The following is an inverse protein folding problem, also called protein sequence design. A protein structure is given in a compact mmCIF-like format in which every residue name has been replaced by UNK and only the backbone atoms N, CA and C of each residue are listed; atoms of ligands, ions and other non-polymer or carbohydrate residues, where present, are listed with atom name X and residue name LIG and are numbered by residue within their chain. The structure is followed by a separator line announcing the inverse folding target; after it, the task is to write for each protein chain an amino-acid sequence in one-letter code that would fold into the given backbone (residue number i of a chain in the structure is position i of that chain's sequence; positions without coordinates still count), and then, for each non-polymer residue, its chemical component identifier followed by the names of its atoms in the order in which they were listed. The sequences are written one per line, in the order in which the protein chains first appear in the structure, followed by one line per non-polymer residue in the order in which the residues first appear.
data_IF_941621821551
#
_entry.id   IF_941621821551
#
_cell.length_a   1.000
_cell.length_b   1.000
_cell.length_c   1.000
_cell.angle_alpha   90.00
_cell.angle_beta   90.00
_cell.angle_gamma   90.00
#
_symmetry.space_group_name_H-M   'P 1'
#
loop_
_entity.id
_entity.type
_entity.pdbx_description
1 polymer ?
2 non-polymer ?
3 non-polymer ?
4 non-polymer ?
5 non-polymer ?
6 water ?
#
# COMPACT_ATOMS: atom_id res chain seq x y z
N UNK A 1 -16.47 6.87 -5.87
CA UNK A 1 -15.82 7.37 -7.07
C UNK A 1 -14.36 6.92 -7.06
N UNK A 2 -13.60 7.54 -7.93
CA UNK A 2 -12.16 7.26 -8.10
C UNK A 2 -11.38 7.27 -6.76
N UNK A 3 -11.51 8.31 -5.92
CA UNK A 3 -10.70 8.35 -4.67
C UNK A 3 -11.10 7.20 -3.74
N UNK A 4 -12.40 6.90 -3.67
CA UNK A 4 -12.81 5.86 -2.77
C UNK A 4 -12.22 4.57 -3.29
N UNK A 5 -12.20 4.43 -4.60
CA UNK A 5 -11.69 3.20 -5.23
C UNK A 5 -10.21 2.98 -4.83
N UNK A 6 -9.45 4.04 -4.76
CA UNK A 6 -8.02 4.00 -4.36
C UNK A 6 -7.97 3.42 -2.94
N UNK A 7 -8.85 3.89 -2.04
CA UNK A 7 -8.96 3.34 -0.68
C UNK A 7 -9.35 1.86 -0.71
N UNK A 8 -10.38 1.48 -1.45
CA UNK A 8 -10.82 0.08 -1.58
C UNK A 8 -9.66 -0.80 -1.98
N UNK A 9 -8.96 -0.43 -3.03
CA UNK A 9 -7.86 -1.25 -3.59
C UNK A 9 -6.74 -1.34 -2.56
N UNK A 10 -6.44 -0.23 -1.92
CA UNK A 10 -5.35 -0.19 -0.90
C UNK A 10 -5.68 -1.06 0.31
N UNK A 11 -6.95 -1.24 0.65
CA UNK A 11 -7.37 -2.04 1.82
C UNK A 11 -7.12 -3.53 1.62
N UNK A 12 -7.00 -3.99 0.38
CA UNK A 12 -6.66 -5.40 0.11
C UNK A 12 -5.69 -5.42 -1.07
N UNK A 13 -4.65 -4.61 -1.01
CA UNK A 13 -3.88 -4.27 -2.23
C UNK A 13 -3.15 -5.50 -2.81
N UNK A 14 -2.56 -6.30 -1.93
CA UNK A 14 -1.81 -7.52 -2.35
C UNK A 14 -2.75 -8.34 -3.26
N UNK A 15 -3.98 -8.61 -2.79
CA UNK A 15 -4.98 -9.43 -3.51
C UNK A 15 -5.43 -8.77 -4.80
N UNK A 16 -5.80 -7.49 -4.79
CA UNK A 16 -6.22 -6.81 -6.02
C UNK A 16 -5.07 -6.77 -7.02
N UNK A 17 -3.87 -6.53 -6.54
CA UNK A 17 -2.76 -6.31 -7.45
C UNK A 17 -2.48 -7.62 -8.22
N UNK A 18 -2.43 -8.72 -7.49
CA UNK A 18 -2.21 -10.04 -8.10
C UNK A 18 -3.36 -10.32 -9.07
N UNK A 19 -4.58 -10.24 -8.61
CA UNK A 19 -5.75 -10.61 -9.47
C UNK A 19 -5.81 -9.71 -10.70
N UNK A 20 -5.61 -8.41 -10.60
CA UNK A 20 -5.60 -7.56 -11.82
C UNK A 20 -4.40 -7.81 -12.74
N UNK A 21 -3.19 -8.00 -12.17
CA UNK A 21 -2.00 -8.25 -13.02
C UNK A 21 -2.19 -9.62 -13.70
N UNK A 22 -2.79 -10.59 -13.01
CA UNK A 22 -3.04 -11.92 -13.64
C UNK A 22 -4.08 -11.74 -14.75
N UNK A 23 -5.13 -10.94 -14.51
CA UNK A 23 -6.14 -10.68 -15.55
C UNK A 23 -5.44 -10.12 -16.78
N UNK A 24 -4.45 -9.24 -16.59
CA UNK A 24 -3.67 -8.56 -17.65
C UNK A 24 -2.88 -9.61 -18.44
N UNK A 25 -2.12 -10.46 -17.73
CA UNK A 25 -1.25 -11.46 -18.38
C UNK A 25 -2.10 -12.51 -19.07
N UNK A 26 -3.26 -12.88 -18.55
CA UNK A 26 -4.14 -13.87 -19.20
C UNK A 26 -4.89 -13.27 -20.40
N UNK A 27 -5.31 -12.01 -20.35
CA UNK A 27 -5.93 -11.38 -21.51
C UNK A 27 -4.93 -11.19 -22.64
N UNK A 28 -3.67 -10.88 -22.34
CA UNK A 28 -2.61 -10.47 -23.31
C UNK A 28 -1.39 -11.33 -23.04
N UNK A 29 -1.46 -12.63 -23.38
CA UNK A 29 -0.41 -13.56 -22.99
C UNK A 29 1.00 -13.17 -23.53
N UNK A 30 1.06 -12.51 -24.68
CA UNK A 30 2.35 -11.98 -25.24
C UNK A 30 3.03 -11.03 -24.25
N UNK A 31 2.29 -10.39 -23.34
CA UNK A 31 2.90 -9.47 -22.36
C UNK A 31 3.76 -10.23 -21.35
N UNK A 32 3.66 -11.56 -21.27
CA UNK A 32 4.50 -12.39 -20.36
C UNK A 32 5.95 -12.35 -20.83
N UNK A 33 6.18 -12.09 -22.11
CA UNK A 33 7.53 -11.87 -22.70
C UNK A 33 8.35 -11.02 -21.74
N UNK A 34 7.80 -9.88 -21.32
CA UNK A 34 8.48 -8.85 -20.49
C UNK A 34 8.98 -9.50 -19.20
N UNK A 35 8.42 -10.67 -18.80
CA UNK A 35 8.68 -11.37 -17.51
C UNK A 35 8.87 -12.86 -17.85
N UNK A 36 10.02 -13.23 -18.42
CA UNK A 36 10.37 -14.64 -18.83
C UNK A 36 9.98 -15.68 -17.77
N UNK A 37 10.43 -15.44 -16.52
CA UNK A 37 10.19 -16.24 -15.28
C UNK A 37 8.69 -16.60 -15.11
N UNK A 38 7.77 -15.93 -15.84
CA UNK A 38 6.30 -16.11 -15.64
C UNK A 38 5.71 -17.14 -16.61
N UNK A 39 6.37 -17.43 -17.72
CA UNK A 39 5.90 -18.32 -18.81
C UNK A 39 5.70 -19.74 -18.24
N UNK A 40 4.67 -20.47 -18.72
CA UNK A 40 4.43 -21.88 -18.39
C UNK A 40 4.01 -22.10 -16.95
N UNK A 41 3.52 -21.04 -16.29
CA UNK A 41 3.05 -21.08 -14.88
C UNK A 41 1.57 -20.72 -14.86
N UNK A 42 0.81 -21.47 -14.06
CA UNK A 42 -0.61 -21.18 -13.79
C UNK A 42 -0.64 -19.97 -12.84
N UNK A 43 -1.81 -19.37 -12.72
CA UNK A 43 -2.00 -18.25 -11.76
C UNK A 43 -1.50 -18.59 -10.34
N UNK A 44 -1.89 -19.75 -9.80
CA UNK A 44 -1.49 -20.21 -8.45
C UNK A 44 0.04 -20.25 -8.36
N UNK A 45 0.69 -20.80 -9.38
CA UNK A 45 2.16 -20.91 -9.44
C UNK A 45 2.77 -19.51 -9.35
N UNK A 46 2.33 -18.62 -10.25
CA UNK A 46 2.83 -17.23 -10.21
C UNK A 46 2.68 -16.66 -8.82
N UNK A 47 1.53 -16.84 -8.18
CA UNK A 47 1.24 -16.26 -6.84
C UNK A 47 2.17 -16.81 -5.73
N UNK A 48 3.03 -17.78 -6.07
CA UNK A 48 4.11 -18.27 -5.18
C UNK A 48 5.51 -18.00 -5.76
N UNK A 49 5.64 -17.19 -6.80
CA UNK A 49 6.98 -16.71 -7.22
C UNK A 49 7.22 -15.37 -6.52
N UNK A 50 8.17 -15.36 -5.59
CA UNK A 50 8.51 -14.17 -4.78
C UNK A 50 8.52 -12.91 -5.62
N UNK A 51 9.25 -12.90 -6.76
CA UNK A 51 9.35 -11.71 -7.64
C UNK A 51 7.91 -11.30 -8.00
N UNK A 52 7.01 -12.28 -8.21
CA UNK A 52 5.63 -11.98 -8.64
C UNK A 52 4.90 -11.13 -7.63
N UNK A 53 4.80 -11.60 -6.39
CA UNK A 53 4.00 -10.92 -5.37
C UNK A 53 4.59 -9.56 -5.07
N UNK A 54 5.92 -9.42 -5.20
CA UNK A 54 6.69 -8.21 -4.80
C UNK A 54 6.67 -7.18 -5.93
N UNK A 55 6.97 -7.59 -7.16
CA UNK A 55 6.88 -6.68 -8.33
C UNK A 55 5.39 -6.26 -8.48
N UNK A 56 4.44 -7.18 -8.35
CA UNK A 56 3.00 -6.84 -8.50
C UNK A 56 2.59 -5.83 -7.45
N UNK A 57 2.93 -6.10 -6.19
CA UNK A 57 2.53 -5.17 -5.13
C UNK A 57 3.20 -3.83 -5.33
N UNK A 58 4.45 -3.78 -5.83
CA UNK A 58 5.18 -2.51 -5.97
C UNK A 58 4.61 -1.73 -7.14
N UNK A 59 4.20 -2.43 -8.20
CA UNK A 59 3.47 -1.81 -9.31
C UNK A 59 2.22 -1.11 -8.76
N UNK A 60 1.42 -1.82 -7.97
CA UNK A 60 0.12 -1.30 -7.47
C UNK A 60 0.38 -0.27 -6.38
N UNK A 61 1.44 -0.42 -5.56
CA UNK A 61 1.70 0.64 -4.53
C UNK A 61 1.85 1.97 -5.29
N UNK A 62 2.71 1.99 -6.32
CA UNK A 62 3.02 3.23 -7.04
C UNK A 62 1.84 3.63 -7.91
N UNK A 63 1.12 2.68 -8.54
CA UNK A 63 -0.07 3.09 -9.33
C UNK A 63 -1.06 3.83 -8.44
N UNK A 64 -1.27 3.38 -7.20
CA UNK A 64 -2.25 4.06 -6.31
C UNK A 64 -1.71 5.41 -5.90
N UNK A 65 -0.38 5.58 -5.72
CA UNK A 65 0.13 6.94 -5.42
C UNK A 65 -0.14 7.84 -6.61
N UNK A 66 0.15 7.36 -7.83
CA UNK A 66 -0.05 8.18 -9.06
C UNK A 66 -1.54 8.55 -9.23
N UNK A 67 -2.42 7.58 -9.01
CA UNK A 67 -3.89 7.82 -8.96
C UNK A 67 -4.24 8.86 -7.88
N UNK A 68 -3.61 8.77 -6.69
CA UNK A 68 -3.94 9.67 -5.57
C UNK A 68 -3.50 11.09 -5.85
N UNK A 69 -2.36 11.26 -6.53
CA UNK A 69 -1.84 12.59 -6.86
C UNK A 69 -2.46 13.18 -8.11
N UNK A 70 -3.24 12.42 -8.85
CA UNK A 70 -4.00 12.90 -10.05
C UNK A 70 -5.03 13.97 -9.69
N UNK A 71 -5.30 14.91 -10.61
CA UNK A 71 -6.50 15.80 -10.55
C UNK A 71 -7.48 15.33 -11.61
N UNK A 72 -8.68 14.95 -11.23
CA UNK A 72 -9.74 14.55 -12.21
C UNK A 72 -9.20 13.46 -13.14
N UNK A 73 -8.54 12.47 -12.58
CA UNK A 73 -7.99 11.29 -13.27
C UNK A 73 -6.85 11.70 -14.23
N UNK A 74 -6.24 12.88 -14.05
CA UNK A 74 -5.09 13.31 -14.91
C UNK A 74 -3.86 13.25 -14.02
N UNK A 75 -2.88 12.36 -14.34
CA UNK A 75 -1.69 12.17 -13.49
C UNK A 75 -0.71 13.33 -13.60
N UNK A 76 0.14 13.48 -12.58
CA UNK A 76 1.19 14.53 -12.58
C UNK A 76 2.15 14.16 -13.70
N UNK A 77 2.56 15.14 -14.49
CA UNK A 77 3.65 14.96 -15.47
C UNK A 77 4.92 14.37 -14.78
N UNK A 78 5.26 14.85 -13.58
CA UNK A 78 6.40 14.32 -12.79
C UNK A 78 6.23 12.82 -12.59
N UNK A 79 5.02 12.29 -12.35
CA UNK A 79 4.85 10.83 -12.14
C UNK A 79 5.07 10.10 -13.46
N UNK A 80 4.62 10.71 -14.58
CA UNK A 80 4.74 10.10 -15.92
C UNK A 80 6.25 9.97 -16.23
N UNK A 81 6.99 11.02 -16.00
CA UNK A 81 8.45 10.97 -16.24
C UNK A 81 9.03 9.79 -15.46
N UNK A 82 8.77 9.72 -14.15
CA UNK A 82 9.33 8.63 -13.31
C UNK A 82 9.06 7.30 -14.01
N UNK A 83 7.83 6.99 -14.37
CA UNK A 83 7.50 5.68 -14.99
C UNK A 83 8.31 5.49 -16.29
N UNK A 84 8.57 6.56 -17.04
CA UNK A 84 9.32 6.51 -18.32
C UNK A 84 10.80 6.25 -18.02
N UNK A 85 11.34 7.00 -17.07
CA UNK A 85 12.78 7.10 -16.72
C UNK A 85 13.25 5.93 -15.83
N UNK A 86 12.34 5.06 -15.39
CA UNK A 86 12.70 3.78 -14.68
C UNK A 86 13.43 2.81 -15.63
N UNK A 87 14.66 2.39 -15.28
CA UNK A 87 15.52 1.47 -16.08
C UNK A 87 14.79 0.16 -16.41
N UNK A 88 13.96 -0.35 -15.51
CA UNK A 88 13.18 -1.61 -15.66
C UNK A 88 12.12 -1.49 -16.77
N UNK A 89 11.69 -0.26 -17.11
CA UNK A 89 10.68 -0.01 -18.18
C UNK A 89 11.35 0.32 -19.51
N UNK A 90 12.68 0.17 -19.61
CA UNK A 90 13.44 0.48 -20.84
C UNK A 90 12.77 -0.15 -22.06
N UNK A 91 12.51 -1.45 -22.02
CA UNK A 91 11.88 -2.14 -23.16
C UNK A 91 10.44 -1.71 -23.45
N UNK A 92 9.77 -0.88 -22.65
CA UNK A 92 8.28 -0.75 -22.71
C UNK A 92 7.76 0.29 -23.71
N UNK A 93 6.53 0.08 -24.23
CA UNK A 93 5.77 1.12 -25.00
C UNK A 93 4.46 1.41 -24.27
N UNK A 94 3.81 2.49 -24.63
CA UNK A 94 2.57 2.88 -23.94
C UNK A 94 1.55 1.74 -24.14
N UNK A 95 1.73 0.93 -25.19
CA UNK A 95 0.88 -0.23 -25.49
C UNK A 95 0.85 -1.17 -24.31
N UNK A 96 1.97 -1.30 -23.60
CA UNK A 96 2.07 -2.22 -22.44
C UNK A 96 1.12 -1.69 -21.38
N UNK A 97 1.11 -0.37 -21.18
CA UNK A 97 0.29 0.29 -20.15
C UNK A 97 -1.18 0.33 -20.57
N UNK A 98 -1.44 0.65 -21.85
CA UNK A 98 -2.80 0.53 -22.48
C UNK A 98 -3.44 -0.74 -21.91
N UNK A 99 -2.85 -1.87 -22.30
CA UNK A 99 -3.39 -3.23 -22.05
C UNK A 99 -3.55 -3.48 -20.56
N UNK A 100 -2.62 -3.05 -19.74
CA UNK A 100 -2.78 -3.19 -18.28
C UNK A 100 -4.09 -2.51 -17.86
N UNK A 101 -4.36 -1.30 -18.41
CA UNK A 101 -5.52 -0.54 -17.94
C UNK A 101 -6.80 -1.14 -18.51
N UNK A 102 -6.75 -1.70 -19.70
CA UNK A 102 -7.94 -2.37 -20.29
C UNK A 102 -8.30 -3.51 -19.33
N UNK A 103 -7.31 -4.28 -18.89
CA UNK A 103 -7.60 -5.45 -18.02
C UNK A 103 -8.12 -4.98 -16.68
N UNK A 104 -7.52 -3.92 -16.12
CA UNK A 104 -7.98 -3.35 -14.83
C UNK A 104 -9.44 -2.91 -14.94
N UNK A 105 -9.77 -2.12 -15.96
CA UNK A 105 -11.15 -1.64 -16.12
C UNK A 105 -12.11 -2.83 -16.27
N UNK A 106 -11.75 -3.80 -17.09
CA UNK A 106 -12.60 -4.99 -17.30
C UNK A 106 -12.77 -5.76 -15.98
N UNK A 107 -11.68 -5.96 -15.25
CA UNK A 107 -11.73 -6.55 -13.88
C UNK A 107 -12.76 -5.81 -13.02
N UNK A 108 -12.72 -4.48 -13.02
CA UNK A 108 -13.63 -3.73 -12.13
C UNK A 108 -15.08 -3.94 -12.64
N UNK A 109 -15.27 -3.97 -13.95
CA UNK A 109 -16.64 -4.11 -14.56
C UNK A 109 -17.26 -5.40 -14.11
N UNK A 110 -16.45 -6.47 -14.07
CA UNK A 110 -16.89 -7.84 -13.80
C UNK A 110 -16.95 -8.07 -12.30
N UNK A 111 -16.43 -7.18 -11.47
CA UNK A 111 -16.39 -7.38 -10.00
C UNK A 111 -17.82 -7.21 -9.48
N UNK A 112 -18.15 -7.69 -8.30
CA UNK A 112 -19.51 -7.33 -7.85
C UNK A 112 -19.61 -5.94 -7.22
N UNK A 113 -18.58 -5.09 -7.36
CA UNK A 113 -18.40 -3.88 -6.51
C UNK A 113 -18.69 -2.62 -7.32
N UNK A 114 -18.94 -1.51 -6.62
CA UNK A 114 -19.29 -0.20 -7.23
C UNK A 114 -18.02 0.61 -7.54
N UNK A 115 -17.05 0.00 -8.19
CA UNK A 115 -15.85 0.71 -8.71
C UNK A 115 -16.31 1.70 -9.75
N UNK A 116 -15.64 2.83 -9.81
CA UNK A 116 -15.95 3.90 -10.79
C UNK A 116 -15.16 3.53 -12.05
N UNK A 117 -15.60 2.48 -12.75
CA UNK A 117 -14.78 1.90 -13.84
C UNK A 117 -14.53 2.95 -14.94
N UNK A 118 -15.45 3.87 -15.16
CA UNK A 118 -15.28 4.93 -16.20
C UNK A 118 -14.09 5.82 -15.85
N UNK A 119 -13.95 6.16 -14.58
CA UNK A 119 -12.83 6.99 -14.06
C UNK A 119 -11.52 6.26 -14.27
N UNK A 120 -11.45 4.96 -13.94
CA UNK A 120 -10.20 4.20 -14.19
C UNK A 120 -9.82 4.18 -15.67
N UNK A 121 -10.82 4.06 -16.56
CA UNK A 121 -10.59 4.04 -18.01
C UNK A 121 -10.01 5.37 -18.47
N UNK A 122 -10.56 6.49 -18.00
CA UNK A 122 -10.02 7.84 -18.29
C UNK A 122 -8.62 7.96 -17.68
N UNK A 123 -8.46 7.53 -16.43
CA UNK A 123 -7.12 7.52 -15.79
C UNK A 123 -6.11 6.80 -16.68
N UNK A 124 -6.42 5.58 -17.10
CA UNK A 124 -5.47 4.83 -17.97
C UNK A 124 -5.14 5.60 -19.25
N UNK A 125 -6.16 6.10 -19.94
CA UNK A 125 -5.97 6.94 -21.15
C UNK A 125 -5.03 8.10 -20.84
N UNK A 126 -5.34 8.85 -19.78
CA UNK A 126 -4.57 10.07 -19.42
C UNK A 126 -3.14 9.72 -19.07
N UNK A 127 -2.90 8.59 -18.37
CA UNK A 127 -1.54 8.15 -18.04
C UNK A 127 -0.80 7.77 -19.32
N UNK A 128 -1.43 7.04 -20.22
CA UNK A 128 -0.80 6.70 -21.53
C UNK A 128 -0.41 8.00 -22.23
N UNK A 129 -1.32 8.95 -22.31
CA UNK A 129 -1.02 10.28 -22.92
C UNK A 129 0.18 10.92 -22.22
N UNK A 130 0.16 11.00 -20.89
CA UNK A 130 1.27 11.58 -20.11
C UNK A 130 2.57 10.82 -20.40
N UNK A 131 2.53 9.47 -20.49
CA UNK A 131 3.74 8.64 -20.77
C UNK A 131 4.31 9.04 -22.14
N UNK A 132 3.48 9.11 -23.18
CA UNK A 132 3.91 9.63 -24.51
C UNK A 132 4.59 11.00 -24.39
N UNK A 133 3.94 11.94 -23.71
CA UNK A 133 4.46 13.33 -23.59
C UNK A 133 5.81 13.34 -22.86
N UNK A 134 6.00 12.41 -21.92
CA UNK A 134 7.23 12.33 -21.10
C UNK A 134 8.36 11.58 -21.85
N UNK A 135 8.05 10.95 -22.99
CA UNK A 135 9.01 10.41 -23.97
C UNK A 135 8.94 8.90 -24.19
N UNK A 136 7.93 8.18 -23.70
CA UNK A 136 7.80 6.73 -24.00
C UNK A 136 7.23 6.58 -25.40
N UNK A 137 7.66 5.55 -26.16
CA UNK A 137 7.28 5.31 -27.59
C UNK A 137 6.04 4.39 -27.64
N UNK B 1 9.87 15.51 4.03
CA UNK B 1 9.03 15.72 5.24
C UNK B 1 7.99 14.63 5.39
N UNK B 2 7.04 14.85 6.27
CA UNK B 2 5.97 13.90 6.66
C UNK B 2 5.21 13.42 5.43
N UNK B 3 4.79 14.32 4.54
CA UNK B 3 4.02 13.90 3.35
C UNK B 3 4.86 12.96 2.49
N UNK B 4 6.15 13.28 2.27
CA UNK B 4 6.97 12.43 1.41
C UNK B 4 7.14 11.10 2.14
N UNK B 5 7.31 11.13 3.48
CA UNK B 5 7.50 9.89 4.28
C UNK B 5 6.31 8.95 4.02
N UNK B 6 5.11 9.52 4.00
CA UNK B 6 3.86 8.74 3.62
C UNK B 6 4.05 8.11 2.24
N UNK B 7 4.58 8.87 1.28
CA UNK B 7 4.85 8.33 -0.07
C UNK B 7 5.89 7.23 0.02
N UNK B 8 6.96 7.46 0.78
CA UNK B 8 8.06 6.46 0.88
C UNK B 8 7.49 5.18 1.48
N UNK B 9 6.81 5.28 2.59
CA UNK B 9 6.29 4.07 3.26
C UNK B 9 5.30 3.33 2.34
N UNK B 10 4.40 4.07 1.71
CA UNK B 10 3.38 3.50 0.79
C UNK B 10 4.06 2.80 -0.39
N UNK B 11 5.28 3.24 -0.78
CA UNK B 11 6.01 2.73 -1.94
C UNK B 11 6.35 1.27 -1.73
N UNK B 12 6.50 0.92 -0.46
CA UNK B 12 7.00 -0.42 -0.09
C UNK B 12 6.31 -0.79 1.21
N UNK B 13 4.98 -0.72 1.19
CA UNK B 13 4.19 -0.68 2.44
C UNK B 13 4.36 -2.01 3.16
N UNK B 14 4.27 -3.13 2.44
CA UNK B 14 4.36 -4.49 3.07
C UNK B 14 5.68 -4.61 3.84
N UNK B 15 6.79 -4.21 3.22
CA UNK B 15 8.14 -4.40 3.78
C UNK B 15 8.28 -3.50 4.99
N UNK B 16 7.93 -2.23 4.86
CA UNK B 16 8.04 -1.29 5.97
C UNK B 16 7.15 -1.73 7.12
N UNK B 17 5.91 -2.13 6.83
CA UNK B 17 4.91 -2.47 7.86
C UNK B 17 5.49 -3.65 8.67
N UNK B 18 6.02 -4.66 8.00
CA UNK B 18 6.57 -5.83 8.73
C UNK B 18 7.75 -5.41 9.58
N UNK B 19 8.67 -4.65 9.01
CA UNK B 19 9.91 -4.27 9.70
C UNK B 19 9.58 -3.43 10.90
N UNK B 20 8.69 -2.45 10.78
CA UNK B 20 8.37 -1.60 11.94
C UNK B 20 7.58 -2.37 12.99
N UNK B 21 6.62 -3.19 12.57
CA UNK B 21 5.83 -3.95 13.55
C UNK B 21 6.74 -4.93 14.32
N UNK B 22 7.70 -5.57 13.63
CA UNK B 22 8.65 -6.50 14.26
C UNK B 22 9.52 -5.72 15.26
N UNK B 23 9.91 -4.48 14.91
CA UNK B 23 10.70 -3.61 15.82
C UNK B 23 9.86 -3.37 17.09
N UNK B 24 8.58 -3.06 16.89
CA UNK B 24 7.59 -2.89 17.98
C UNK B 24 7.54 -4.14 18.85
N UNK B 25 7.26 -5.30 18.27
CA UNK B 25 7.09 -6.56 19.05
C UNK B 25 8.37 -6.95 19.79
N UNK B 26 9.52 -6.70 19.17
CA UNK B 26 10.81 -7.07 19.80
C UNK B 26 11.16 -6.06 20.92
N UNK B 27 10.88 -4.79 20.72
CA UNK B 27 11.15 -3.79 21.77
C UNK B 27 10.23 -3.97 22.98
N UNK B 28 9.03 -4.47 22.77
CA UNK B 28 7.97 -4.57 23.78
C UNK B 28 7.38 -5.97 23.73
N UNK B 29 8.13 -6.97 24.23
CA UNK B 29 7.71 -8.36 24.09
C UNK B 29 6.34 -8.68 24.75
N UNK B 30 5.96 -7.99 25.82
CA UNK B 30 4.62 -8.16 26.46
C UNK B 30 3.52 -7.86 25.46
N UNK B 31 3.77 -7.08 24.40
CA UNK B 31 2.75 -6.69 23.41
C UNK B 31 2.38 -7.88 22.53
N UNK B 32 3.26 -8.88 22.43
CA UNK B 32 3.02 -10.07 21.56
C UNK B 32 1.89 -10.95 22.13
N UNK B 33 1.45 -10.72 23.38
CA UNK B 33 0.23 -11.36 23.95
C UNK B 33 -1.03 -10.95 23.18
N UNK B 34 -1.13 -9.69 22.77
CA UNK B 34 -2.24 -9.21 21.91
C UNK B 34 -2.32 -10.05 20.63
N UNK B 35 -1.29 -10.87 20.35
CA UNK B 35 -1.15 -11.62 19.08
C UNK B 35 -0.67 -13.06 19.36
N UNK B 36 -1.54 -13.85 19.98
CA UNK B 36 -1.17 -15.19 20.50
C UNK B 36 -0.59 -16.11 19.39
N UNK B 37 -0.97 -15.86 18.13
CA UNK B 37 -0.48 -16.53 16.88
C UNK B 37 1.03 -16.35 16.71
N UNK B 38 1.56 -15.26 17.25
CA UNK B 38 2.95 -14.79 16.94
C UNK B 38 3.96 -15.19 18.02
N UNK B 39 3.50 -15.71 19.15
CA UNK B 39 4.35 -16.16 20.29
C UNK B 39 5.28 -17.28 19.81
N UNK B 40 6.52 -17.26 20.29
CA UNK B 40 7.48 -18.35 20.06
C UNK B 40 7.90 -18.45 18.62
N UNK B 41 7.80 -17.34 17.86
CA UNK B 41 8.19 -17.31 16.44
C UNK B 41 9.23 -16.22 16.22
N UNK B 42 10.26 -16.52 15.42
CA UNK B 42 11.34 -15.57 15.09
C UNK B 42 10.76 -14.56 14.10
N UNK B 43 11.52 -13.52 13.80
CA UNK B 43 11.08 -12.56 12.75
C UNK B 43 10.87 -13.25 11.40
N UNK B 44 11.63 -14.30 11.11
CA UNK B 44 11.44 -15.05 9.84
C UNK B 44 10.20 -15.97 9.91
N UNK B 45 9.89 -16.61 11.05
CA UNK B 45 8.68 -17.48 11.19
C UNK B 45 7.42 -16.64 11.17
N UNK B 46 7.58 -15.33 11.38
CA UNK B 46 6.44 -14.41 11.17
C UNK B 46 6.45 -13.98 9.70
N UNK B 47 7.59 -13.55 9.14
CA UNK B 47 7.61 -12.97 7.78
C UNK B 47 7.24 -14.06 6.78
N UNK B 48 7.35 -15.33 7.14
CA UNK B 48 6.96 -16.47 6.25
C UNK B 48 5.44 -16.63 6.25
N UNK B 49 4.76 -16.11 7.29
CA UNK B 49 3.30 -16.36 7.51
C UNK B 49 2.46 -15.33 6.73
N UNK B 50 1.55 -15.83 5.90
CA UNK B 50 0.65 -14.98 5.08
C UNK B 50 -0.08 -13.98 5.98
N UNK B 51 -0.67 -14.44 7.09
CA UNK B 51 -1.57 -13.59 7.87
C UNK B 51 -0.78 -12.47 8.57
N UNK B 52 0.50 -12.69 8.84
CA UNK B 52 1.36 -11.65 9.46
C UNK B 52 1.48 -10.47 8.49
N UNK B 53 1.92 -10.76 7.28
CA UNK B 53 2.05 -9.79 6.18
C UNK B 53 0.75 -9.03 5.93
N UNK B 54 -0.35 -9.77 5.75
CA UNK B 54 -1.66 -9.15 5.43
C UNK B 54 -2.08 -8.20 6.57
N UNK B 55 -2.04 -8.69 7.81
CA UNK B 55 -2.57 -7.98 9.02
C UNK B 55 -1.66 -6.78 9.36
N UNK B 56 -0.34 -6.87 9.13
CA UNK B 56 0.61 -5.73 9.33
C UNK B 56 0.40 -4.73 8.19
N UNK B 57 0.28 -5.22 6.96
CA UNK B 57 0.10 -4.25 5.86
C UNK B 57 -1.20 -3.46 6.03
N UNK B 58 -2.31 -4.08 6.47
CA UNK B 58 -3.61 -3.42 6.65
C UNK B 58 -3.62 -2.41 7.80
N UNK B 59 -2.86 -2.72 8.85
CA UNK B 59 -2.63 -1.74 9.92
C UNK B 59 -1.97 -0.50 9.34
N UNK B 60 -0.87 -0.69 8.62
CA UNK B 60 -0.06 0.44 8.12
C UNK B 60 -0.83 1.15 7.03
N UNK B 61 -1.67 0.45 6.29
CA UNK B 61 -2.45 1.17 5.26
C UNK B 61 -3.36 2.19 5.94
N UNK B 62 -4.14 1.73 6.92
CA UNK B 62 -5.01 2.64 7.67
C UNK B 62 -4.16 3.72 8.37
N UNK B 63 -3.02 3.39 8.95
CA UNK B 63 -2.16 4.43 9.60
C UNK B 63 -1.76 5.49 8.55
N UNK B 64 -1.41 5.06 7.34
CA UNK B 64 -1.07 6.05 6.23
C UNK B 64 -2.25 6.87 5.79
N UNK B 65 -3.47 6.29 5.78
CA UNK B 65 -4.69 7.03 5.44
C UNK B 65 -4.91 8.11 6.53
N UNK B 66 -4.77 7.74 7.82
CA UNK B 66 -4.93 8.73 8.95
C UNK B 66 -3.85 9.80 8.80
N UNK B 67 -2.63 9.38 8.51
CA UNK B 67 -1.48 10.30 8.46
C UNK B 67 -1.73 11.27 7.29
N UNK B 68 -2.24 10.74 6.20
CA UNK B 68 -2.43 11.60 4.99
C UNK B 68 -3.52 12.64 5.24
N UNK B 69 -4.59 12.26 5.95
CA UNK B 69 -5.76 13.14 6.19
C UNK B 69 -5.40 14.14 7.29
N UNK B 70 -4.35 13.90 8.06
CA UNK B 70 -3.96 14.80 9.19
C UNK B 70 -3.62 16.19 8.66
N UNK B 71 -3.81 17.22 9.50
CA UNK B 71 -3.27 18.57 9.21
C UNK B 71 -2.18 18.84 10.22
N UNK B 72 -0.97 19.18 9.77
CA UNK B 72 0.15 19.50 10.71
C UNK B 72 0.29 18.37 11.76
N UNK B 73 0.17 17.15 11.31
CA UNK B 73 0.41 15.94 12.14
C UNK B 73 -0.68 15.85 13.21
N UNK B 74 -1.83 16.49 13.01
CA UNK B 74 -3.00 16.32 13.90
C UNK B 74 -4.04 15.51 13.14
N UNK B 75 -4.31 14.27 13.60
CA UNK B 75 -5.27 13.42 12.91
C UNK B 75 -6.68 13.91 13.17
N UNK B 76 -7.56 13.70 12.23
CA UNK B 76 -9.04 13.89 12.40
C UNK B 76 -9.54 13.09 13.59
N UNK B 77 -10.31 13.75 14.45
CA UNK B 77 -11.06 13.09 15.54
C UNK B 77 -11.84 11.90 14.95
N UNK B 78 -12.43 12.12 13.76
CA UNK B 78 -13.16 11.06 13.00
C UNK B 78 -12.30 9.80 12.90
N UNK B 79 -11.02 9.93 12.57
CA UNK B 79 -10.15 8.75 12.35
C UNK B 79 -9.76 8.13 13.69
N UNK B 80 -9.53 8.98 14.67
CA UNK B 80 -9.30 8.54 16.06
C UNK B 80 -10.52 7.67 16.42
N UNK B 81 -11.72 8.16 16.13
CA UNK B 81 -12.95 7.42 16.54
C UNK B 81 -12.96 6.03 15.86
N UNK B 82 -12.63 5.94 14.57
CA UNK B 82 -12.57 4.62 13.88
C UNK B 82 -11.65 3.66 14.66
N UNK B 83 -10.44 4.10 14.98
CA UNK B 83 -9.43 3.28 15.64
C UNK B 83 -9.97 2.81 17.02
N UNK B 84 -10.66 3.68 17.74
CA UNK B 84 -11.19 3.31 19.10
C UNK B 84 -12.28 2.25 18.91
N UNK B 85 -13.14 2.41 17.89
CA UNK B 85 -14.40 1.64 17.67
C UNK B 85 -14.14 0.25 17.06
N UNK B 86 -13.00 -0.01 16.44
CA UNK B 86 -12.76 -1.30 15.72
C UNK B 86 -12.82 -2.44 16.75
N UNK B 87 -13.53 -3.52 16.44
CA UNK B 87 -13.70 -4.73 17.30
C UNK B 87 -12.32 -5.35 17.64
N UNK B 88 -11.39 -5.29 16.70
CA UNK B 88 -9.99 -5.78 16.84
C UNK B 88 -9.22 -4.96 17.90
N UNK B 89 -9.73 -3.80 18.30
CA UNK B 89 -9.06 -2.90 19.27
C UNK B 89 -9.76 -2.92 20.64
N UNK B 90 -10.87 -3.67 20.78
CA UNK B 90 -11.64 -3.77 22.05
C UNK B 90 -10.71 -3.75 23.27
N UNK B 91 -9.70 -4.62 23.33
CA UNK B 91 -8.85 -4.76 24.53
C UNK B 91 -7.88 -3.60 24.80
N UNK B 92 -7.67 -2.62 23.90
CA UNK B 92 -6.43 -1.75 23.89
C UNK B 92 -6.53 -0.50 24.78
N UNK B 93 -5.36 -0.04 25.26
CA UNK B 93 -5.13 1.27 25.92
C UNK B 93 -4.33 2.17 24.97
N UNK B 94 -4.29 3.46 25.22
CA UNK B 94 -3.45 4.35 24.38
C UNK B 94 -2.00 3.84 24.50
N UNK B 95 -1.63 3.15 25.59
CA UNK B 95 -0.25 2.64 25.79
C UNK B 95 0.22 1.81 24.61
N UNK B 96 -0.66 0.97 24.11
CA UNK B 96 -0.37 0.04 22.99
C UNK B 96 0.14 0.92 21.84
N UNK B 97 -0.66 1.91 21.45
CA UNK B 97 -0.36 2.79 20.30
C UNK B 97 0.89 3.63 20.57
N UNK B 98 1.02 4.17 21.78
CA UNK B 98 2.24 4.95 22.19
C UNK B 98 3.51 4.14 21.91
N UNK B 99 3.50 2.89 22.36
CA UNK B 99 4.67 2.00 22.15
C UNK B 99 4.90 1.75 20.66
N UNK B 100 3.86 1.51 19.89
CA UNK B 100 4.03 1.36 18.43
C UNK B 100 4.72 2.55 17.80
N UNK B 101 4.30 3.76 18.16
CA UNK B 101 4.96 4.93 17.57
C UNK B 101 6.36 5.11 18.13
N UNK B 102 6.63 4.77 19.41
CA UNK B 102 8.05 4.89 19.86
C UNK B 102 8.89 4.03 18.91
N UNK B 103 8.47 2.81 18.71
CA UNK B 103 9.23 1.86 17.86
C UNK B 103 9.36 2.42 16.44
N UNK B 104 8.29 3.00 15.91
CA UNK B 104 8.29 3.59 14.54
C UNK B 104 9.31 4.72 14.44
N UNK B 105 9.32 5.61 15.42
CA UNK B 105 10.25 6.75 15.46
C UNK B 105 11.67 6.25 15.60
N UNK B 106 11.91 5.28 16.50
CA UNK B 106 13.27 4.70 16.67
C UNK B 106 13.70 4.03 15.36
N UNK B 107 12.80 3.29 14.73
CA UNK B 107 13.08 2.67 13.42
C UNK B 107 13.49 3.74 12.42
N UNK B 108 12.82 4.90 12.45
CA UNK B 108 13.09 5.88 11.38
C UNK B 108 14.46 6.54 11.63
N UNK B 109 14.74 6.87 12.88
CA UNK B 109 16.05 7.44 13.30
C UNK B 109 17.18 6.51 12.92
N UNK B 110 17.02 5.23 13.12
CA UNK B 110 18.09 4.24 12.85
C UNK B 110 18.25 3.97 11.36
N UNK B 111 17.27 4.28 10.53
CA UNK B 111 17.26 3.89 9.10
C UNK B 111 18.30 4.71 8.35
N UNK B 112 18.72 4.26 7.20
CA UNK B 112 19.61 5.18 6.44
C UNK B 112 18.97 6.54 6.14
N UNK B 113 17.65 6.64 6.24
CA UNK B 113 16.88 7.54 5.33
C UNK B 113 16.53 8.86 6.02
N UNK B 114 16.19 9.85 5.24
CA UNK B 114 15.80 11.18 5.74
C UNK B 114 14.30 11.24 6.12
N UNK B 115 13.80 10.26 6.84
CA UNK B 115 12.45 10.33 7.43
C UNK B 115 12.41 11.55 8.35
N UNK B 116 11.27 12.21 8.40
CA UNK B 116 11.06 13.36 9.33
C UNK B 116 10.62 12.75 10.65
N UNK B 117 11.55 12.19 11.43
CA UNK B 117 11.18 11.43 12.65
C UNK B 117 10.49 12.34 13.68
N UNK B 118 10.82 13.64 13.73
CA UNK B 118 10.15 14.54 14.71
C UNK B 118 8.67 14.68 14.33
N UNK B 119 8.34 14.75 13.05
CA UNK B 119 6.92 14.78 12.61
C UNK B 119 6.21 13.49 13.00
N UNK B 120 6.82 12.31 12.82
CA UNK B 120 6.16 11.05 13.21
C UNK B 120 5.96 10.96 14.73
N UNK B 121 6.92 11.46 15.50
CA UNK B 121 6.84 11.52 16.97
C UNK B 121 5.61 12.36 17.35
N UNK B 122 5.44 13.52 16.72
CA UNK B 122 4.34 14.45 17.08
C UNK B 122 3.01 13.83 16.60
N UNK B 123 3.04 13.20 15.44
CA UNK B 123 1.85 12.50 14.92
C UNK B 123 1.42 11.41 15.89
N UNK B 124 2.32 10.52 16.33
CA UNK B 124 1.95 9.51 17.34
C UNK B 124 1.40 10.15 18.61
N UNK B 125 2.04 11.21 19.13
CA UNK B 125 1.55 11.90 20.37
C UNK B 125 0.13 12.38 20.13
N UNK B 126 -0.08 13.09 19.03
CA UNK B 126 -1.39 13.64 18.65
C UNK B 126 -2.39 12.53 18.36
N UNK B 127 -2.00 11.38 17.78
CA UNK B 127 -2.99 10.31 17.54
C UNK B 127 -3.38 9.68 18.88
N UNK B 128 -2.42 9.46 19.76
CA UNK B 128 -2.66 8.98 21.15
C UNK B 128 -3.63 9.93 21.91
N UNK B 129 -3.32 11.22 21.89
CA UNK B 129 -4.22 12.27 22.45
C UNK B 129 -5.62 12.08 21.86
N UNK B 130 -5.69 11.97 20.54
CA UNK B 130 -6.96 11.86 19.79
C UNK B 130 -7.69 10.60 20.20
N UNK B 131 -6.97 9.48 20.32
CA UNK B 131 -7.57 8.19 20.74
C UNK B 131 -8.20 8.34 22.13
N UNK B 132 -7.51 8.96 23.07
CA UNK B 132 -8.03 9.26 24.43
C UNK B 132 -9.31 10.09 24.33
N UNK B 133 -9.26 11.19 23.54
CA UNK B 133 -10.39 12.14 23.30
C UNK B 133 -11.58 11.40 22.65
N UNK B 134 -11.32 10.32 21.88
CA UNK B 134 -12.42 9.54 21.28
C UNK B 134 -12.80 8.38 22.20
N UNK B 135 -12.17 8.26 23.36
CA UNK B 135 -12.70 7.41 24.46
C UNK B 135 -11.89 6.15 24.73
N UNK B 136 -10.62 6.09 24.35
CA UNK B 136 -9.78 4.91 24.65
C UNK B 136 -9.20 5.05 26.05
N UNK B 137 -9.21 3.92 26.79
CA UNK B 137 -8.56 3.67 28.10
C UNK B 137 -7.11 4.12 28.02
#
# INVERSE_FOLDING_TARGET
GFKQDIATLRGDLRTYAQDIFLAFLNKYPDEKRNFKNYVGKSDQELKSMAKFGDHTEKVFNLMMEVADRATDCVPLASDASTLVQMKQHSGLTTGNFEKLFVALVEYMRASGQSFDSQSWDRFGKNLVSALSSAGMK
GFKQDIATLRGDLRTYAQDIFLAFLNKYPDEKRNFKNYVGKSDQELKSMAKFGDHTEKVFNLMMEVADRATDCVPLASDASTLVQMKQHSGLTTGNFEKLFVALVEYMRASGQSFDSQSWDRFGKNLVSALSSAGMK
#
